data_IF_658092817406
#
_entry.id   IF_658092817406
#
_cell.length_a   1.000
_cell.length_b   1.000
_cell.length_c   1.000
_cell.angle_alpha   90.00
_cell.angle_beta   90.00
_cell.angle_gamma   90.00
#
_symmetry.space_group_name_H-M   'P 1'
#
loop_
_entity.id
_entity.type
_entity.pdbx_description
1 polymer ?
#
# COMPACT_ATOMS: atom_id res chain seq x y z
N UNK A 1 5.52 35.32 -50.88
CA UNK A 1 5.34 33.85 -51.13
C UNK A 1 5.02 33.74 -49.68
N UNK A 2 3.44 33.48 -49.17
CA UNK A 2 2.91 31.87 -49.43
C UNK A 2 4.11 30.79 -48.72
N UNK A 3 4.16 30.23 -47.79
CA UNK A 3 2.64 29.55 -46.84
C UNK A 3 3.23 29.30 -45.44
N UNK A 4 2.15 29.40 -44.50
CA UNK A 4 0.91 28.97 -44.36
C UNK A 4 0.53 28.96 -43.10
N UNK A 5 -0.87 29.28 -42.28
CA UNK A 5 -1.57 29.87 -40.98
C UNK A 5 -1.97 28.18 -40.22
N UNK A 6 -1.58 28.11 -39.28
CA UNK A 6 -2.62 27.14 -38.71
C UNK A 6 -2.71 27.56 -36.75
N UNK A 7 -3.93 27.94 -36.52
CA UNK A 7 -4.28 28.25 -35.50
C UNK A 7 -5.58 27.55 -34.91
N UNK A 8 -5.51 26.50 -34.58
CA UNK A 8 -6.22 25.62 -34.72
C UNK A 8 -5.75 24.40 -33.56
N UNK A 9 -5.83 24.14 -31.91
CA UNK A 9 -7.02 23.34 -31.84
C UNK A 9 -6.31 23.70 -29.51
N UNK A 10 -8.14 24.17 -29.28
CA UNK A 10 -8.41 23.81 -27.40
C UNK A 10 -7.46 24.17 -26.56
N UNK A 11 -7.72 25.76 -25.91
CA UNK A 11 -7.80 26.02 -24.48
C UNK A 11 -8.06 24.50 -23.49
N UNK A 12 -6.97 24.32 -23.01
CA UNK A 12 -7.75 23.36 -21.85
C UNK A 12 -7.98 23.97 -20.16
N UNK A 13 -9.05 24.58 -20.47
CA UNK A 13 -9.44 25.16 -19.41
C UNK A 13 -9.66 24.34 -18.47
N UNK A 14 -8.64 23.73 -17.09
CA UNK A 14 -9.02 23.39 -16.22
C UNK A 14 -9.31 24.40 -14.95
N UNK A 15 -10.49 24.03 -14.70
CA UNK A 15 -11.88 24.70 -14.05
C UNK A 15 -11.55 23.63 -13.02
N UNK A 16 -11.50 23.95 -11.72
CA UNK A 16 -12.33 23.01 -10.36
C UNK A 16 -11.15 23.30 -9.18
N UNK A 17 -11.59 23.86 -8.19
CA UNK A 17 -11.53 23.85 -6.79
C UNK A 17 -10.75 23.23 -6.36
N UNK A 18 -9.91 23.64 -5.57
CA UNK A 18 -9.28 22.81 -4.47
C UNK A 18 -10.00 21.81 -3.85
N UNK A 19 -9.26 20.96 -4.21
CA UNK A 19 -9.39 19.85 -3.25
C UNK A 19 -9.00 19.94 -1.19
N UNK A 20 -9.16 20.30 -0.88
CA UNK A 20 -9.02 20.54 0.14
C UNK A 20 -8.87 19.69 0.71
N UNK A 21 -7.51 18.34 0.92
CA UNK A 21 -7.53 17.01 1.65
C UNK A 21 -6.96 17.63 2.83
N UNK A 22 -7.87 17.29 3.99
CA UNK A 22 -8.13 17.79 5.33
C UNK A 22 -6.31 17.36 5.75
N UNK A 23 -6.22 18.70 6.58
CA UNK A 23 -4.43 18.38 7.48
C UNK A 23 -4.16 16.61 7.90
N UNK A 24 -5.65 16.51 8.40
CA UNK A 24 -5.42 15.28 9.35
C UNK A 24 -5.53 13.69 8.05
N UNK A 25 -5.69 13.99 7.45
CA UNK A 25 -5.32 13.00 6.00
C UNK A 25 -3.67 12.86 5.56
N UNK A 26 -3.35 14.09 5.55
CA UNK A 26 -2.30 14.61 5.12
C UNK A 26 -1.20 14.17 5.93
N UNK A 27 -1.60 14.03 7.47
CA UNK A 27 -0.60 13.53 9.04
C UNK A 27 -0.92 12.18 9.17
N UNK A 28 -2.22 11.59 8.62
CA UNK A 28 -2.13 10.25 8.20
C UNK A 28 -1.37 9.67 7.27
N UNK A 29 -1.07 9.87 6.15
CA UNK A 29 -0.33 9.42 5.33
C UNK A 29 1.42 10.01 6.07
N UNK A 30 1.83 10.59 6.87
CA UNK A 30 3.08 10.85 7.66
C UNK A 30 3.05 9.62 8.88
N UNK A 31 1.78 9.27 9.29
CA UNK A 31 1.75 8.43 10.31
C UNK A 31 1.52 6.60 9.91
N UNK A 32 1.54 6.56 8.57
CA UNK A 32 1.24 5.54 8.25
C UNK A 32 2.61 4.38 8.20
N UNK A 33 3.49 3.49 9.09
CA UNK A 33 4.21 3.63 9.99
C UNK A 33 5.44 2.25 9.37
N UNK A 34 6.62 2.89 8.81
CA UNK A 34 7.71 2.10 8.19
C UNK A 34 8.38 1.02 8.85
N UNK A 35 7.95 0.47 10.08
CA UNK A 35 8.37 0.02 11.27
C UNK A 35 9.31 -1.29 10.85
N UNK A 36 8.77 -2.07 10.03
CA UNK A 36 9.70 -3.75 10.34
C UNK A 36 10.37 -3.62 8.64
N UNK A 37 10.69 -3.03 8.52
CA UNK A 37 11.46 -3.19 6.82
C UNK A 37 13.34 -3.15 6.92
N UNK A 38 13.99 -3.52 7.76
CA UNK A 38 15.32 -3.09 8.17
C UNK A 38 15.75 -4.84 8.51
N UNK A 39 16.93 -5.20 7.38
CA UNK A 39 17.42 -6.40 6.78
C UNK A 39 16.11 -6.94 6.94
N UNK A 40 16.51 -7.97 5.13
CA UNK A 40 16.05 -9.21 5.19
C UNK A 40 16.53 -9.53 3.90
N UNK A 41 16.75 -11.16 3.85
CA UNK A 41 17.43 -12.19 2.92
C UNK A 41 16.78 -12.41 1.91
N UNK A 42 16.79 -13.34 0.92
CA UNK A 42 16.02 -13.61 -0.48
C UNK A 42 15.12 -15.01 -0.14
N UNK A 43 13.46 -14.86 -0.85
CA UNK A 43 13.28 -15.89 -0.94
C UNK A 43 11.38 -15.12 -0.47
N UNK A 44 10.66 -15.55 -1.35
CA UNK A 44 9.05 -15.16 -1.08
C UNK A 44 8.68 -16.08 0.18
N UNK A 45 9.17 -17.25 0.62
CA UNK A 45 8.45 -18.16 1.59
C UNK A 45 9.45 -17.19 2.79
N UNK A 46 10.59 -16.79 2.98
CA UNK A 46 11.06 -16.02 4.00
C UNK A 46 10.21 -14.92 4.09
N UNK A 47 10.01 -13.86 3.14
CA UNK A 47 8.83 -12.97 2.95
C UNK A 47 7.76 -13.12 3.98
N UNK A 48 7.08 -14.73 3.37
CA UNK A 48 5.66 -14.95 4.27
C UNK A 48 5.75 -15.60 5.62
N UNK A 49 6.89 -15.68 6.04
CA UNK A 49 7.12 -16.40 7.48
C UNK A 49 7.26 -15.13 8.21
N UNK A 50 8.56 -14.41 7.83
CA UNK A 50 8.44 -12.85 8.41
C UNK A 50 7.68 -12.24 8.72
N UNK A 51 6.12 -11.70 7.83
CA UNK A 51 5.25 -11.35 7.31
C UNK A 51 3.84 -12.06 8.73
N UNK A 52 4.37 -13.32 8.49
CA UNK A 52 3.45 -14.50 10.06
C UNK A 52 4.13 -13.66 11.16
N UNK A 53 5.09 -13.62 11.67
CA UNK A 53 6.23 -13.11 12.77
C UNK A 53 5.73 -11.63 13.56
N UNK A 54 5.89 -10.61 12.14
CA UNK A 54 5.17 -9.52 12.31
C UNK A 54 3.93 -9.52 12.48
N UNK A 55 3.17 -9.53 12.16
CA UNK A 55 1.23 -10.13 12.19
C UNK A 55 1.04 -10.46 13.23
N UNK A 56 1.35 -11.56 13.81
CA UNK A 56 1.43 -11.97 15.33
C UNK A 56 2.10 -11.14 16.34
N UNK A 57 3.04 -10.22 16.43
CA UNK A 57 2.96 -9.09 17.26
C UNK A 57 2.39 -8.01 16.80
N UNK A 58 1.97 -7.94 15.99
CA UNK A 58 0.82 -6.71 15.71
C UNK A 58 -0.60 -6.98 16.39
N UNK A 59 -0.95 -8.07 15.94
CA UNK A 59 -2.12 -8.75 16.86
C UNK A 59 -2.16 -8.96 18.26
N UNK A 60 -0.48 -9.40 18.71
CA UNK A 60 -0.46 -9.88 20.21
C UNK A 60 -0.81 -8.72 20.80
N UNK A 61 -0.71 -7.36 20.52
CA UNK A 61 -0.25 -5.88 20.70
C UNK A 61 -1.83 -5.18 20.66
N UNK A 62 -2.41 -5.49 19.49
CA UNK A 62 -3.76 -4.70 19.05
C UNK A 62 -4.73 -5.50 18.80
N UNK A 63 -5.69 -6.24 19.53
CA UNK A 63 -6.93 -6.76 18.82
C UNK A 63 -7.72 -6.24 17.63
N UNK A 64 -8.24 -7.46 17.19
CA UNK A 64 -8.90 -7.35 15.83
C UNK A 64 -10.34 -6.68 16.44
N UNK A 65 -10.67 -5.67 15.60
CA UNK A 65 -12.18 -5.22 16.08
C UNK A 65 -13.52 -6.31 15.05
N UNK A 66 -14.07 -6.98 16.29
CA UNK A 66 -15.37 -7.51 15.91
C UNK A 66 -16.18 -7.61 14.97
N UNK A 67 -16.48 -6.71 13.93
CA UNK A 67 -16.95 -6.03 12.54
C UNK A 67 -17.10 -7.07 11.37
N UNK A 68 -17.14 -7.76 11.42
CA UNK A 68 -17.49 -8.77 10.11
C UNK A 68 -17.74 -8.18 8.56
N UNK A 69 -18.55 -6.67 8.84
CA UNK A 69 -19.41 -6.17 8.05
C UNK A 69 -18.17 -5.48 7.22
N UNK A 70 -17.54 -4.60 8.11
CA UNK A 70 -16.39 -3.59 8.38
C UNK A 70 -14.75 -4.57 7.16
N UNK A 71 -14.60 -5.13 7.85
CA UNK A 71 -13.54 -6.18 7.81
C UNK A 71 -14.08 -6.78 5.96
N UNK A 72 -14.85 -7.30 5.80
CA UNK A 72 -15.17 -7.85 4.52
C UNK A 72 -15.44 -6.97 3.80
N UNK A 73 -15.95 -5.42 4.08
CA UNK A 73 -15.45 -4.33 2.83
C UNK A 73 -14.36 -4.09 2.83
N UNK A 74 -13.43 -3.94 3.70
CA UNK A 74 -12.36 -3.04 3.43
C UNK A 74 -11.44 -4.60 2.93
N UNK A 75 -11.80 -5.73 3.00
CA UNK A 75 -10.86 -6.98 2.41
C UNK A 75 -11.67 -6.98 0.51
N UNK A 76 -12.13 -6.59 0.68
CA UNK A 76 -12.97 -6.40 -1.16
C UNK A 76 -12.33 -5.85 -1.97
N UNK A 77 -12.38 -3.77 -1.01
CA UNK A 77 -11.44 -2.98 -1.63
C UNK A 77 -10.03 -3.58 -1.80
N UNK A 78 -9.08 -3.38 -0.74
CA UNK A 78 -8.10 -4.30 -0.75
C UNK A 78 -7.60 -5.65 -1.63
N UNK A 79 -8.44 -6.12 -1.98
CA UNK A 79 -8.42 -7.13 -2.94
C UNK A 79 -8.28 -6.71 -4.22
N UNK A 80 -9.45 -5.13 -4.90
CA UNK A 80 -9.48 -5.41 -5.86
C UNK A 80 -8.17 -4.51 -6.21
N UNK A 81 -7.31 -3.96 -5.34
CA UNK A 81 -5.86 -3.14 -5.27
C UNK A 81 -4.84 -4.30 -5.49
N UNK A 82 -4.73 -5.12 -4.24
CA UNK A 82 -3.82 -5.73 -4.71
C UNK A 82 -3.59 -7.11 -5.74
N UNK A 83 -4.78 -7.42 -6.37
CA UNK A 83 -4.87 -7.88 -7.76
C UNK A 83 -3.74 -7.22 -8.77
N UNK A 84 -3.61 -5.78 -8.71
CA UNK A 84 -2.86 -5.48 -9.68
C UNK A 84 -1.51 -5.42 -9.57
N UNK A 85 -0.75 -5.42 -8.17
CA UNK A 85 0.71 -5.72 -7.81
C UNK A 85 1.44 -6.59 -8.51
N UNK A 86 0.43 -7.64 -9.32
CA UNK A 86 1.19 -8.69 -10.12
C UNK A 86 2.06 -9.44 -8.99
N UNK A 87 1.79 -10.48 -8.07
CA UNK A 87 2.65 -11.09 -7.51
C UNK A 87 1.16 -11.83 -7.17
N UNK A 88 1.25 -13.04 -7.50
CA UNK A 88 0.27 -14.22 -7.46
C UNK A 88 0.43 -15.30 -6.68
N UNK A 89 1.65 -14.97 -5.93
CA UNK A 89 2.09 -16.16 -5.10
C UNK A 89 2.16 -15.29 -3.54
N UNK A 90 1.58 -14.13 -3.33
CA UNK A 90 1.01 -13.67 -2.19
C UNK A 90 -0.30 -13.72 -2.25
N UNK A 91 -0.77 -14.46 -1.19
CA UNK A 91 -2.18 -13.44 -0.29
C UNK A 91 -2.26 -12.87 0.87
N UNK A 92 -2.99 -11.82 0.39
CA UNK A 92 -3.13 -10.65 0.41
C UNK A 92 -4.40 -11.01 1.82
N UNK A 93 -4.00 -10.10 3.37
CA UNK A 93 -4.88 -10.24 4.25
C UNK A 93 -5.34 -9.09 4.89
N UNK A 94 -6.41 -8.76 4.71
CA UNK A 94 -6.88 -7.17 5.53
C UNK A 94 -7.85 -7.75 6.50
N UNK A 95 -7.54 -6.44 7.51
CA UNK A 95 -7.69 -6.75 8.89
C UNK A 95 -7.89 -5.63 9.46
N UNK A 96 -9.11 -5.22 10.43
CA UNK A 96 -9.02 -3.75 11.33
C UNK A 96 -8.62 -3.55 12.71
N UNK A 97 -8.13 -3.23 13.34
CA UNK A 97 -7.42 -3.16 14.35
C UNK A 97 -8.32 -2.56 15.09
N UNK A 98 -8.77 -3.11 16.65
CA UNK A 98 -9.65 -2.70 17.60
C UNK A 98 -8.87 -1.12 18.54
N UNK A 99 -8.37 -0.12 17.50
CA UNK A 99 -8.08 0.71 18.74
C UNK A 99 -8.21 2.41 18.19
N UNK A 100 -8.29 3.39 19.01
CA UNK A 100 -8.78 4.64 18.29
C UNK A 100 -7.18 5.22 18.19
N UNK A 101 -6.17 4.72 18.43
CA UNK A 101 -5.20 5.29 17.30
C UNK A 101 -5.08 5.58 16.08
N UNK A 102 -4.22 6.16 15.02
CA UNK A 102 -4.46 6.49 13.73
C UNK A 102 -3.17 6.34 12.75
N UNK A 103 -3.47 5.07 12.70
CA UNK A 103 -2.59 4.32 11.77
C UNK A 103 -3.04 3.29 10.76
N UNK A 104 -2.06 2.55 10.03
CA UNK A 104 -1.71 1.26 8.98
C UNK A 104 -1.14 0.96 8.98
N UNK A 105 -0.76 -0.56 9.37
CA UNK A 105 0.88 -1.56 9.30
C UNK A 105 0.16 -2.90 7.78
N UNK A 106 1.13 -2.48 7.37
CA UNK A 106 1.42 -3.13 6.32
C UNK A 106 2.75 -4.10 6.48
N UNK A 107 2.94 -5.56 6.53
CA UNK A 107 3.69 -6.84 6.51
C UNK A 107 4.14 -6.89 5.67
N UNK A 108 5.11 -7.52 5.12
CA UNK A 108 5.32 -8.95 4.08
C UNK A 108 4.82 -9.66 4.34
N UNK A 109 5.11 -10.74 3.01
CA UNK A 109 3.72 -11.76 2.68
C UNK A 109 2.20 -11.39 2.57
N UNK A 110 1.83 -10.29 2.76
CA UNK A 110 0.56 -9.59 2.37
C UNK A 110 -0.31 -8.95 3.18
N UNK A 111 -0.11 -9.28 4.71
CA UNK A 111 -0.57 -8.55 5.91
C UNK A 111 -0.67 -7.59 5.93
N UNK A 112 -2.38 -6.45 5.45
CA UNK A 112 -2.50 -5.54 5.72
C UNK A 112 -3.54 -4.81 7.18
N UNK A 113 -3.12 -4.14 7.63
CA UNK A 113 -4.31 -3.57 8.96
C UNK A 113 -4.30 -2.36 9.06
N UNK A 114 -5.74 -1.58 9.56
CA UNK A 114 -5.81 -0.48 9.40
C UNK A 114 -6.52 -0.35 10.63
N UNK A 115 -6.07 0.85 11.45
CA UNK A 115 -6.82 0.84 13.51
C UNK A 115 -8.43 1.69 13.00
N UNK A 116 -9.61 1.15 13.60
CA UNK A 116 -10.54 2.02 13.91
C UNK A 116 -11.14 2.89 13.99
N UNK A 117 -9.82 3.88 14.32
CA UNK A 117 -9.63 5.53 14.77
C UNK A 117 -9.00 5.70 13.70
N UNK A 118 -8.44 5.40 12.33
CA UNK A 118 -8.22 5.57 11.06
C UNK A 118 -8.93 5.54 9.96
N UNK A 119 -10.08 4.52 10.30
CA UNK A 119 -11.35 4.22 9.67
C UNK A 119 -12.25 5.52 10.13
N UNK A 120 -12.36 5.65 11.45
CA UNK A 120 -13.49 6.57 11.57
C UNK A 120 -13.10 8.68 11.33
N UNK A 121 -12.05 8.41 10.91
CA UNK A 121 -11.62 9.76 10.02
C UNK A 121 -11.70 10.02 8.59
N UNK A 122 -12.17 8.65 7.77
CA UNK A 122 -12.16 8.72 6.56
C UNK A 122 -13.85 8.84 5.53
N UNK A 123 -13.65 9.90 5.16
CA UNK A 123 -15.63 10.20 4.59
C UNK A 123 -15.71 9.43 3.28
N UNK A 124 -14.78 8.75 2.73
CA UNK A 124 -15.62 7.86 1.63
C UNK A 124 -14.50 7.21 1.21
N UNK A 125 -14.59 6.38 0.29
CA UNK A 125 -14.05 4.95 0.09
C UNK A 125 -12.97 5.02 -0.91
N UNK A 126 -13.06 6.53 -1.58
CA UNK A 126 -11.58 6.89 -2.22
C UNK A 126 -10.62 7.28 -1.05
N UNK A 127 -10.32 7.96 0.19
CA UNK A 127 -9.27 7.69 0.83
C UNK A 127 -8.80 6.42 1.72
N UNK A 128 -9.78 5.65 2.03
CA UNK A 128 -9.43 4.19 2.03
C UNK A 128 -8.61 3.61 1.36
N UNK A 129 -9.13 3.69 -0.31
CA UNK A 129 -8.56 2.88 -1.17
C UNK A 129 -7.01 3.47 -1.78
N UNK A 130 -7.07 4.71 -1.31
CA UNK A 130 -5.99 5.75 -1.39
C UNK A 130 -4.41 5.33 -0.07
N UNK A 131 -5.13 5.44 1.04
CA UNK A 131 -4.35 4.71 2.10
C UNK A 131 -3.84 2.93 1.72
N UNK A 132 -4.61 2.50 1.33
CA UNK A 132 -4.11 0.81 1.04
C UNK A 132 -3.69 0.54 -0.04
N UNK A 133 -3.89 1.33 -1.26
CA UNK A 133 -3.08 1.27 -2.53
C UNK A 133 -1.78 1.63 -1.66
N UNK A 134 -1.38 3.17 -1.14
CA UNK A 134 -0.12 3.51 -0.77
C UNK A 134 0.59 2.62 -0.18
N UNK A 135 0.06 1.55 0.82
CA UNK A 135 0.60 0.46 1.66
C UNK A 135 1.46 -0.58 0.95
N UNK A 136 0.18 -1.11 -0.24
CA UNK A 136 0.12 -2.28 -1.13
C UNK A 136 1.05 -1.99 -1.93
N UNK A 137 1.56 -0.27 -2.37
CA UNK A 137 2.98 -0.23 -3.36
C UNK A 137 4.12 -0.07 -3.07
N UNK A 138 4.07 0.06 -1.44
CA UNK A 138 5.51 -0.50 -0.74
C UNK A 138 6.07 -1.83 -0.82
N UNK A 139 4.74 -2.47 -0.88
CA UNK A 139 5.26 -3.84 -0.44
C UNK A 139 5.98 -4.30 -2.53
N UNK A 140 4.69 -3.74 -3.27
CA UNK A 140 5.24 -4.32 -4.28
C UNK A 140 6.45 -3.64 -4.70
N UNK A 141 6.74 -2.36 -5.25
CA UNK A 141 7.90 -2.01 -5.10
C UNK A 141 9.24 -2.06 -4.68
N UNK A 142 8.92 -2.85 -3.15
CA UNK A 142 10.57 -3.15 -2.77
C UNK A 142 10.99 -4.75 -3.35
N UNK A 143 9.66 -5.19 -3.08
CA UNK A 143 9.98 -6.76 -4.00
C UNK A 143 10.56 -7.01 -5.83
N UNK A 144 10.19 -5.94 -6.24
CA UNK A 144 11.01 -5.33 -7.51
C UNK A 144 12.15 -4.68 -7.66
N UNK A 145 12.46 -4.05 -6.73
CA UNK A 145 13.99 -3.80 -6.41
C UNK A 145 14.98 -4.67 -6.04
N UNK A 146 14.03 -5.47 -5.05
CA UNK A 146 14.71 -6.61 -4.72
C UNK A 146 15.22 -7.81 -5.72
N UNK A 147 14.14 -8.06 -6.38
CA UNK A 147 14.23 -8.86 -7.30
C UNK A 147 15.35 -8.65 -8.76
N UNK A 148 15.77 -7.34 -8.79
CA UNK A 148 16.48 -6.91 -9.83
C UNK A 148 17.95 -7.01 -9.02
N UNK A 149 18.50 -6.42 -8.19
CA UNK A 149 19.29 -6.26 -7.22
C UNK A 149 20.13 -7.97 -7.04
N UNK A 150 18.86 -8.68 -7.06
CA UNK A 150 19.83 -10.24 -6.81
C UNK A 150 20.39 -10.86 -8.21
N UNK A 151 19.48 -10.36 -9.84
CA UNK A 151 19.63 -10.27 -10.78
C UNK A 151 21.03 -9.69 -11.62
N UNK A 152 21.04 -8.72 -10.79
CA UNK A 152 22.61 -7.57 -10.91
C UNK A 152 23.96 -8.48 -10.22
N UNK A 153 23.91 -9.08 -9.33
CA UNK A 153 24.73 -9.68 -8.46
C UNK A 153 24.90 -10.88 -9.08
N UNK A 154 23.94 -12.01 -9.43
CA UNK A 154 24.69 -13.12 -10.39
C UNK A 154 25.44 -13.15 -11.56
N UNK A 155 25.32 -12.15 -12.34
CA UNK A 155 25.55 -11.60 -13.56
C UNK A 155 27.38 -11.41 -13.51
N UNK A 156 27.87 -10.64 -12.17
CA UNK A 156 28.71 -10.84 -12.09
C UNK A 156 30.23 -11.62 -11.49
N UNK A 157 29.40 -12.97 -11.44
CA UNK A 157 30.29 -14.50 -10.90
C UNK A 157 30.81 -14.71 -11.84
N UNK A 158 29.97 -15.12 -13.14
CA UNK A 158 30.25 -16.09 -14.69
C UNK A 158 31.20 -15.62 -15.28
N UNK A 159 32.06 -14.56 -15.12
CA UNK A 159 32.86 -13.97 -15.71
C UNK A 159 34.05 -14.26 -15.13
N UNK A 160 35.13 -15.43 -15.00
CA UNK A 160 36.57 -15.78 -13.98
C UNK A 160 36.83 -17.08 -14.93
#
# INVERSE_FOLDING_TARGET
MRHISNYLWLYIFIFSSGFAVSAQAQEFRQRAHHIFWKNQEAGTEREIDFGRGVSAKILGKYPLLRDEKKVRYISRVGTGISAQLGRPEIRYYFGILDTEEINAFAAPGGYVFITHGALKLMRNEAQLAGVLAHELAHIGQKHIIRKLKLQSTDTSMTSG
#
